data_IF_430467155279
#
_entry.id   IF_430467155279
#
_cell.length_a   1.000
_cell.length_b   1.000
_cell.length_c   1.000
_cell.angle_alpha   90.00
_cell.angle_beta   90.00
_cell.angle_gamma   90.00
#
_symmetry.space_group_name_H-M   'P 1'
#
loop_
_entity.id
_entity.type
_entity.pdbx_description
1 polymer ?
#
# COMPACT_ATOMS: atom_id res chain seq x y z
N UNK A 1 18.32 -11.78 -5.19
CA UNK A 1 16.47 -11.45 -4.97
C UNK A 1 16.80 -10.17 -6.03
N UNK A 2 16.38 -9.84 -7.33
CA UNK A 2 16.58 -8.21 -7.90
C UNK A 2 15.46 -7.72 -7.61
N UNK A 3 16.16 -6.54 -6.93
CA UNK A 3 15.58 -5.19 -6.33
C UNK A 3 14.23 -4.94 -7.89
N UNK A 4 12.95 -4.99 -7.98
CA UNK A 4 12.14 -4.63 -8.54
C UNK A 4 12.74 -2.86 -8.91
N UNK A 5 13.53 -2.72 -9.42
CA UNK A 5 13.20 -0.93 -10.17
C UNK A 5 12.27 -0.41 -10.62
N UNK A 6 10.98 -0.42 -10.53
CA UNK A 6 9.95 0.04 -10.79
C UNK A 6 10.35 1.47 -11.30
N UNK A 7 10.44 2.05 -12.43
CA UNK A 7 10.92 3.66 -12.62
C UNK A 7 9.40 4.36 -13.17
N UNK A 8 8.62 4.96 -12.01
CA UNK A 8 7.92 5.46 -11.96
C UNK A 8 8.06 7.34 -12.21
N UNK A 9 7.45 8.06 -13.82
CA UNK A 9 7.74 8.27 -14.75
C UNK A 9 6.79 9.47 -13.97
N UNK A 10 6.93 10.58 -13.19
CA UNK A 10 6.40 11.55 -13.11
C UNK A 10 5.92 12.50 -13.80
N UNK A 11 5.09 12.47 -14.57
CA UNK A 11 4.78 13.49 -16.05
C UNK A 11 4.08 14.84 -15.63
N UNK A 12 4.33 16.11 -16.03
CA UNK A 12 3.15 16.91 -15.75
C UNK A 12 2.50 17.18 -16.64
N UNK A 13 1.46 17.42 -16.46
CA UNK A 13 -0.19 17.86 -17.15
C UNK A 13 -0.07 18.31 -18.88
N UNK A 14 1.18 19.11 -18.70
CA UNK A 14 1.81 19.56 -20.00
C UNK A 14 2.95 18.96 -21.33
N UNK A 15 3.36 17.23 -20.53
CA UNK A 15 4.16 16.89 -20.79
C UNK A 15 5.26 16.99 -20.88
N UNK A 16 5.49 18.71 -20.07
CA UNK A 16 6.83 19.39 -20.52
C UNK A 16 8.32 18.50 -19.71
N UNK A 17 7.59 17.78 -18.18
CA UNK A 17 8.91 17.64 -17.54
C UNK A 17 8.40 15.91 -17.08
N UNK A 18 9.87 15.36 -17.73
CA UNK A 18 9.53 13.88 -17.08
C UNK A 18 10.54 13.48 -16.30
N UNK A 19 10.12 13.08 -15.07
CA UNK A 19 11.01 13.33 -14.42
C UNK A 19 11.53 11.20 -13.83
N UNK A 20 12.59 10.60 -14.22
CA UNK A 20 12.97 9.36 -14.11
C UNK A 20 13.23 9.17 -12.52
N UNK A 21 12.61 8.56 -11.78
CA UNK A 21 11.97 7.89 -10.44
C UNK A 21 12.33 6.64 -9.85
N UNK A 22 13.61 6.73 -9.61
CA UNK A 22 14.04 5.39 -9.04
C UNK A 22 12.64 4.90 -7.43
N UNK A 23 12.29 3.84 -7.63
CA UNK A 23 11.59 3.68 -6.52
C UNK A 23 12.23 2.60 -5.76
N UNK A 24 12.85 3.51 -4.29
CA UNK A 24 13.78 2.05 -3.33
C UNK A 24 12.69 2.26 -2.10
N UNK A 25 12.76 1.17 -1.54
CA UNK A 25 11.82 1.37 -0.33
C UNK A 25 10.84 1.52 -0.47
N UNK A 26 9.52 1.50 -1.47
CA UNK A 26 8.79 2.48 -1.58
C UNK A 26 8.68 3.94 -1.51
N UNK A 27 9.35 4.42 -1.60
CA UNK A 27 9.65 5.88 -1.56
C UNK A 27 10.51 6.19 -2.77
N UNK A 28 10.75 7.54 -3.21
CA UNK A 28 10.92 8.67 -4.18
C UNK A 28 12.37 9.47 -3.94
N UNK A 29 13.02 9.04 -4.41
CA UNK A 29 14.57 9.62 -4.18
C UNK A 29 14.86 10.76 -4.86
N UNK A 30 15.04 12.05 -4.87
CA UNK A 30 15.51 13.04 -5.86
C UNK A 30 16.94 13.96 -5.27
N UNK A 31 17.54 14.41 -6.61
CA UNK A 31 18.71 15.30 -5.46
C UNK A 31 17.93 16.80 -5.56
N UNK A 32 18.38 17.60 -5.07
CA UNK A 32 18.11 19.03 -4.67
C UNK A 32 18.34 19.70 -6.40
N UNK A 33 19.00 19.42 -7.53
CA UNK A 33 18.83 19.70 -8.78
C UNK A 33 17.61 19.08 -9.26
N UNK A 34 17.23 18.28 -9.11
CA UNK A 34 15.79 17.26 -9.88
C UNK A 34 15.01 18.09 -9.30
N UNK A 35 14.60 18.11 -7.59
CA UNK A 35 13.70 19.10 -7.08
C UNK A 35 13.80 20.56 -7.82
N UNK A 36 14.87 21.28 -7.94
CA UNK A 36 14.63 22.60 -8.75
C UNK A 36 13.97 22.77 -10.13
N UNK A 37 14.52 21.31 -10.88
CA UNK A 37 13.68 21.31 -12.18
C UNK A 37 12.46 20.86 -11.75
N UNK A 38 11.86 20.14 -11.45
CA UNK A 38 10.64 19.48 -10.60
C UNK A 38 9.80 20.53 -10.48
N UNK A 39 10.09 22.15 -9.52
CA UNK A 39 9.18 22.89 -9.43
C UNK A 39 9.72 24.46 -9.88
N UNK A 40 10.47 24.20 -11.01
CA UNK A 40 11.00 25.25 -11.57
C UNK A 40 11.59 26.52 -10.56
N UNK A 41 12.61 26.37 -10.08
CA UNK A 41 12.80 27.27 -9.02
C UNK A 41 14.82 26.81 -9.15
N UNK A 42 14.87 27.99 -8.92
CA UNK A 42 16.48 27.99 -8.35
C UNK A 42 17.30 26.48 -7.73
N UNK A 43 17.86 26.05 -7.73
CA UNK A 43 18.45 25.72 -6.66
C UNK A 43 18.95 26.10 -5.12
N UNK A 44 19.27 27.49 -5.14
CA UNK A 44 19.81 28.33 -3.94
C UNK A 44 18.29 28.63 -2.88
N UNK A 45 16.87 28.49 -3.85
CA UNK A 45 15.77 28.44 -3.55
C UNK A 45 15.08 27.22 -2.61
N UNK A 46 15.14 25.90 -3.25
CA UNK A 46 15.45 24.79 -3.01
C UNK A 46 15.72 24.52 -1.70
N UNK A 47 17.15 24.83 -1.71
CA UNK A 47 18.23 24.39 -0.33
C UNK A 47 17.85 25.26 0.90
N UNK A 48 16.59 26.55 0.64
CA UNK A 48 16.55 27.08 1.42
C UNK A 48 15.44 26.77 2.59
N UNK A 49 14.23 25.70 1.19
CA UNK A 49 13.50 25.06 1.47
C UNK A 49 13.44 24.07 2.58
N UNK A 50 14.46 23.14 1.84
CA UNK A 50 14.88 22.03 2.80
C UNK A 50 15.46 22.12 4.16
N UNK A 51 16.08 23.38 4.10
CA UNK A 51 16.83 23.48 5.31
C UNK A 51 15.83 24.41 6.30
N UNK A 52 14.98 24.92 5.50
CA UNK A 52 14.06 25.81 7.02
C UNK A 52 13.07 24.01 6.92
N UNK A 53 12.73 23.22 6.52
CA UNK A 53 12.08 22.02 6.46
C UNK A 53 12.65 21.66 7.71
N UNK A 54 13.84 21.18 7.63
CA UNK A 54 14.85 20.25 9.01
C UNK A 54 14.72 21.29 10.27
N UNK A 55 14.86 22.65 10.08
CA UNK A 55 15.27 23.46 10.96
C UNK A 55 14.02 23.90 11.67
N UNK A 56 13.04 23.76 11.38
CA UNK A 56 11.65 23.90 12.04
C UNK A 56 11.23 22.50 12.48
N UNK A 57 11.98 21.14 12.43
CA UNK A 57 11.29 20.01 12.72
C UNK A 57 10.47 19.63 12.28
N UNK A 58 9.97 20.04 11.31
CA UNK A 58 8.78 19.41 10.38
C UNK A 58 9.27 18.01 9.77
N UNK A 59 10.24 17.97 9.54
CA UNK A 59 11.40 16.55 9.29
C UNK A 59 12.47 16.09 10.24
N UNK A 60 12.71 14.52 10.24
CA UNK A 60 13.69 14.53 10.71
C UNK A 60 14.84 14.15 9.11
N UNK A 61 15.59 14.54 9.81
CA UNK A 61 16.88 15.27 8.55
C UNK A 61 17.43 13.38 8.52
N UNK A 62 18.17 12.62 9.49
CA UNK A 62 18.52 11.10 9.22
C UNK A 62 17.86 10.37 8.48
N UNK A 63 16.05 10.34 8.62
CA UNK A 63 15.09 9.65 7.81
C UNK A 63 15.00 10.24 6.29
N UNK A 64 15.27 11.58 6.38
CA UNK A 64 14.56 11.98 4.58
C UNK A 64 16.08 12.54 4.15
N UNK A 65 17.23 12.20 4.27
CA UNK A 65 17.91 12.72 3.24
C UNK A 65 19.20 11.32 3.54
N UNK A 66 20.10 11.16 2.40
CA UNK A 66 20.97 10.22 1.96
C UNK A 66 21.91 11.23 1.16
N UNK A 67 22.91 10.42 1.45
CA UNK A 67 24.33 11.22 1.02
C UNK A 67 25.20 9.98 0.04
N UNK A 68 24.73 9.96 -1.48
CA UNK A 68 25.38 9.67 -2.29
C UNK A 68 27.01 9.87 -2.81
N UNK A 69 27.59 8.66 -2.40
CA UNK A 69 28.88 8.32 -2.25
C UNK A 69 29.32 7.94 -4.11
N UNK A 70 29.66 8.75 -4.88
CA UNK A 70 29.54 8.30 -6.33
C UNK A 70 31.28 6.99 -6.60
N UNK A 71 31.68 6.45 -6.11
CA UNK A 71 32.71 5.73 -6.25
C UNK A 71 33.77 5.36 -7.73
N UNK A 72 32.98 6.00 -8.39
CA UNK A 72 33.48 6.52 -10.25
C UNK A 72 34.06 7.86 -10.69
N UNK A 73 33.47 8.56 -9.17
CA UNK A 73 33.75 10.36 -9.76
C UNK A 73 34.42 10.77 -8.65
N UNK A 74 35.33 11.21 -8.60
CA UNK A 74 36.02 12.25 -7.71
C UNK A 74 35.22 13.12 -7.54
N UNK A 75 33.94 13.24 -7.67
CA UNK A 75 33.16 14.26 -7.45
C UNK A 75 32.50 14.22 -6.24
N UNK A 76 32.13 15.53 -5.79
CA UNK A 76 31.37 16.14 -4.39
C UNK A 76 30.63 15.04 -4.15
N UNK A 77 30.35 14.14 -3.11
CA UNK A 77 29.14 13.42 -2.36
C UNK A 77 27.60 14.41 -2.44
N UNK A 78 26.55 13.74 -3.38
CA UNK A 78 25.42 14.75 -3.37
C UNK A 78 24.54 13.86 -2.58
N UNK A 79 23.68 14.94 -1.54
CA UNK A 79 22.58 14.84 -1.00
C UNK A 79 21.51 14.69 -2.09
N UNK A 80 20.45 13.57 -1.65
CA UNK A 80 18.93 13.34 -1.99
C UNK A 80 18.06 12.86 -1.04
N UNK A 81 17.02 13.15 -1.69
CA UNK A 81 15.91 13.44 -0.66
C UNK A 81 14.75 12.84 -0.63
N UNK A 82 14.00 12.30 0.09
CA UNK A 82 12.76 11.42 -0.24
C UNK A 82 11.66 12.02 -0.43
N UNK A 83 10.68 11.07 -0.62
CA UNK A 83 9.12 11.63 -1.28
C UNK A 83 8.73 12.76 -0.25
N UNK A 84 9.12 12.88 1.23
CA UNK A 84 7.92 13.43 2.25
C UNK A 84 9.25 15.10 2.28
N UNK A 85 10.12 15.63 1.64
CA UNK A 85 10.96 16.50 1.41
C UNK A 85 10.30 17.00 0.00
N UNK A 86 9.81 16.37 -0.70
CA UNK A 86 9.63 16.75 -1.73
C UNK A 86 8.24 17.38 -1.90
N UNK A 87 7.92 16.65 -1.16
CA UNK A 87 5.98 17.37 -0.63
C UNK A 87 6.17 18.54 -0.01
N UNK A 88 6.70 18.48 1.07
CA UNK A 88 7.07 19.62 1.84
C UNK A 88 7.89 20.90 1.57
N UNK A 89 8.48 20.68 -0.25
CA UNK A 89 9.03 21.80 -0.80
C UNK A 89 8.01 22.34 -1.19
N UNK A 90 7.23 21.01 -2.11
CA UNK A 90 6.10 21.79 -3.26
C UNK A 90 4.82 22.77 -2.71
N UNK A 91 4.61 22.09 -1.17
CA UNK A 91 3.54 23.12 -0.53
C UNK A 91 4.47 24.17 -0.16
N UNK A 92 5.67 24.54 0.07
CA UNK A 92 6.41 25.92 0.03
C UNK A 92 6.33 26.52 -0.67
N UNK A 93 7.23 25.92 -1.97
CA UNK A 93 7.38 26.75 -3.36
C UNK A 93 6.62 28.00 -3.72
N UNK A 94 6.94 28.96 -3.84
CA UNK A 94 6.05 30.07 -5.08
C UNK A 94 6.34 29.79 -6.41
N UNK A 95 5.90 29.17 -7.06
CA UNK A 95 5.89 28.47 -8.48
C UNK A 95 4.94 28.37 -8.96
N UNK A 96 4.37 28.28 -10.55
CA UNK A 96 3.41 27.59 -11.30
C UNK A 96 3.36 25.98 -11.08
N UNK A 97 4.22 25.80 -11.03
CA UNK A 97 4.68 24.10 -10.71
C UNK A 97 4.08 23.78 -9.61
N UNK A 98 4.93 24.15 -8.31
CA UNK A 98 4.23 24.34 -6.88
C UNK A 98 2.45 24.45 -6.84
N UNK A 99 1.59 25.08 -7.49
CA UNK A 99 0.70 25.47 -7.71
C UNK A 99 -0.11 24.24 -8.16
N UNK A 100 0.43 23.54 -9.15
CA UNK A 100 -0.40 22.46 -10.04
C UNK A 100 0.14 21.16 -8.88
N UNK A 101 1.35 20.93 -8.39
CA UNK A 101 1.83 20.02 -7.53
C UNK A 101 0.99 19.74 -6.18
N UNK A 102 0.16 21.10 -5.83
CA UNK A 102 -0.45 20.75 -4.95
C UNK A 102 -2.16 21.01 -5.66
N UNK A 103 -2.09 21.42 -6.20
CA UNK A 103 -3.61 20.84 -6.80
C UNK A 103 -3.91 19.30 -7.97
N UNK A 104 -2.89 18.41 -7.82
CA UNK A 104 -2.68 17.42 -8.14
C UNK A 104 -2.42 16.61 -6.95
N UNK A 105 -1.71 16.77 -5.90
CA UNK A 105 -1.55 16.13 -4.44
C UNK A 105 -2.68 16.36 -3.66
N UNK A 106 -3.94 16.78 -3.83
CA UNK A 106 -5.02 17.38 -3.48
C UNK A 106 -6.49 16.87 -3.63
N UNK A 107 -5.67 16.69 -5.22
CA UNK A 107 -6.73 15.28 -5.99
C UNK A 107 -6.65 14.07 -5.52
N UNK A 108 -5.48 13.60 -5.43
CA UNK A 108 -5.03 12.25 -4.97
C UNK A 108 -5.60 12.18 -3.91
N UNK A 109 -5.37 12.57 -2.95
CA UNK A 109 -5.56 12.59 -1.95
C UNK A 109 -7.29 12.31 -1.45
N UNK A 110 -7.81 13.33 -1.90
CA UNK A 110 -9.33 13.20 -1.63
C UNK A 110 -10.08 12.16 -2.68
N UNK A 111 -8.99 11.64 -3.79
CA UNK A 111 -10.05 10.05 -4.15
C UNK A 111 -9.57 9.06 -3.48
N UNK A 112 -8.25 9.09 -3.17
CA UNK A 112 -8.13 8.25 -2.03
C UNK A 112 -8.82 8.11 -0.66
N UNK A 113 -9.05 9.29 0.13
CA UNK A 113 -10.08 8.86 0.79
C UNK A 113 -11.70 8.89 0.42
N UNK A 114 -12.32 9.40 -0.45
CA UNK A 114 -13.34 8.91 -1.16
C UNK A 114 -13.82 7.42 -1.32
N UNK A 115 -12.41 6.57 -2.48
CA UNK A 115 -12.61 5.94 -2.77
C UNK A 115 -12.12 4.46 -1.49
N UNK A 116 -11.72 5.16 -0.58
CA UNK A 116 -10.86 3.93 0.83
C UNK A 116 -12.45 3.61 1.41
N UNK A 117 -12.94 5.09 1.67
CA UNK A 117 -14.77 5.20 2.65
C UNK A 117 -15.34 4.15 1.23
N UNK A 118 -15.55 4.15 0.22
CA UNK A 118 -16.61 3.63 -0.26
C UNK A 118 -15.88 1.83 -0.37
N UNK A 119 -14.76 1.98 -0.39
CA UNK A 119 -14.16 -0.01 0.17
C UNK A 119 -14.74 -0.37 1.32
N UNK A 120 -14.32 0.33 2.36
CA UNK A 120 -14.59 0.43 3.54
C UNK A 120 -16.09 -0.40 3.77
N UNK A 121 -16.99 0.74 3.18
CA UNK A 121 -18.45 0.63 3.04
C UNK A 121 -18.48 -0.95 2.47
N UNK A 122 -18.39 -1.58 1.19
CA UNK A 122 -18.28 -2.45 0.95
C UNK A 122 -18.07 -3.98 1.48
N UNK A 123 -16.41 -3.51 1.69
CA UNK A 123 -15.89 -4.77 3.26
C UNK A 123 -17.25 -5.31 4.36
N UNK A 124 -17.45 -3.88 4.90
CA UNK A 124 -18.81 -4.24 5.88
C UNK A 124 -19.77 -4.90 5.62
N UNK A 125 -20.38 -4.70 4.24
CA UNK A 125 -21.63 -5.37 3.81
C UNK A 125 -20.94 -6.75 3.59
N UNK A 126 -20.44 -6.66 2.84
CA UNK A 126 -19.93 -8.20 2.21
C UNK A 126 -19.49 -9.25 3.73
N UNK A 127 -18.86 -8.66 4.67
CA UNK A 127 -18.27 -9.45 6.23
C UNK A 127 -20.49 -9.78 6.75
N UNK A 128 -20.87 -8.62 6.38
CA UNK A 128 -22.25 -9.07 6.91
C UNK A 128 -23.32 -10.30 6.25
N UNK A 129 -22.94 -9.99 4.69
CA UNK A 129 -23.55 -11.08 4.17
C UNK A 129 -23.18 -12.15 4.14
N UNK A 130 -21.94 -12.36 4.38
CA UNK A 130 -21.30 -13.76 4.51
C UNK A 130 -21.76 -14.46 5.87
N UNK A 131 -21.25 -12.94 7.05
CA UNK A 131 -21.85 -13.74 8.28
C UNK A 131 -23.59 -14.72 8.46
N UNK A 132 -24.09 -13.92 7.61
CA UNK A 132 -25.41 -14.48 7.69
C UNK A 132 -25.23 -15.61 6.84
N UNK A 133 -24.98 -15.90 5.50
CA UNK A 133 -24.80 -17.32 4.98
C UNK A 133 -23.74 -18.87 5.71
N UNK A 134 -22.78 -17.88 6.41
CA UNK A 134 -22.52 -19.15 7.11
C UNK A 134 -23.53 -19.30 7.94
N UNK A 135 -24.13 -18.84 8.94
CA UNK A 135 -25.13 -18.69 9.54
C UNK A 135 -26.30 -19.76 9.25
N UNK A 136 -26.68 -19.29 7.90
CA UNK A 136 -27.97 -20.19 7.37
C UNK A 136 -27.00 -21.78 7.00
N UNK A 137 -26.00 -21.59 6.39
CA UNK A 137 -25.51 -22.55 6.28
C UNK A 137 -25.05 -23.69 7.97
N UNK A 138 -25.10 -23.49 8.81
CA UNK A 138 -24.67 -24.08 9.71
C UNK A 138 -26.47 -24.74 10.26
N UNK A 139 -27.01 -23.75 10.20
CA UNK A 139 -28.12 -24.36 10.58
C UNK A 139 -28.84 -25.83 9.81
N UNK A 140 -28.52 -25.71 8.44
CA UNK A 140 -28.96 -26.73 7.33
C UNK A 140 -27.87 -28.04 7.60
N UNK A 141 -26.88 -27.29 8.08
CA UNK A 141 -25.69 -28.79 8.47
C UNK A 141 -26.40 -29.61 9.63
N UNK A 142 -26.85 -28.60 10.33
CA UNK A 142 -27.34 -29.64 11.64
C UNK A 142 -28.56 -30.01 11.62
N UNK A 143 -29.77 -29.59 10.91
CA UNK A 143 -31.10 -30.44 10.13
C UNK A 143 -30.65 -31.74 9.14
N UNK A 144 -29.42 -31.70 8.43
CA UNK A 144 -28.91 -32.63 7.35
C UNK A 144 -28.69 -33.33 8.83
N UNK A 145 -27.22 -33.57 9.67
CA UNK A 145 -26.93 -34.14 10.57
C UNK A 145 -28.01 -34.92 11.72
N UNK A 146 -29.22 -33.87 11.89
CA UNK A 146 -29.91 -35.03 12.48
C UNK A 146 -31.32 -35.49 11.64
N UNK A 147 -31.07 -35.37 10.10
CA UNK A 147 -31.86 -36.42 9.29
C UNK A 147 -30.90 -37.43 9.30
N UNK A 148 -29.70 -37.21 8.94
CA UNK A 148 -28.97 -38.48 8.87
C UNK A 148 -28.74 -39.60 10.15
N UNK A 149 -28.45 -39.00 11.20
CA UNK A 149 -28.97 -39.18 12.30
C UNK A 149 -29.76 -40.63 12.61
N UNK A 150 -31.66 -39.86 12.13
CA UNK A 150 -32.30 -40.27 12.27
C UNK A 150 -32.46 -41.66 11.61
N UNK A 151 -32.28 -41.56 10.07
CA UNK A 151 -32.01 -42.67 9.28
C UNK A 151 -31.18 -43.36 9.61
N UNK A 152 -29.98 -43.46 10.25
CA UNK A 152 -29.10 -44.62 10.92
C UNK A 152 -29.44 -45.05 11.28
N UNK A 153 -30.17 -44.61 12.08
CA UNK A 153 -31.23 -44.97 13.79
C UNK A 153 -31.74 -46.31 13.37
N UNK A 154 -33.08 -45.61 12.61
CA UNK A 154 -34.09 -46.49 11.70
C UNK A 154 -34.33 -47.33 10.68
N UNK A 155 -33.35 -46.59 9.97
CA UNK A 155 -33.24 -48.04 8.80
C UNK A 155 -32.03 -48.66 8.73
N UNK A 156 -31.10 -48.60 9.30
CA UNK A 156 -30.10 -49.78 9.54
C UNK A 156 -30.10 -50.40 10.19
N UNK A 157 -30.25 -51.84 10.39
CA UNK A 157 -30.17 -52.98 11.55
C UNK A 157 -29.53 -52.80 11.82
N UNK A 158 -29.62 -53.56 13.50
CA UNK A 158 -28.49 -52.92 14.52
C UNK A 158 -27.91 -54.02 14.20
N UNK A 159 -26.67 -53.85 13.51
CA UNK A 159 -25.26 -54.38 13.17
C UNK A 159 -24.38 -54.76 14.13
N UNK A 160 -24.05 -55.42 14.48
CA UNK A 160 -22.49 -55.53 15.28
C UNK A 160 -21.31 -55.41 14.33
N UNK A 161 -21.13 -54.22 14.66
CA UNK A 161 -19.43 -53.93 14.50
C UNK A 161 -19.54 -52.84 13.13
N UNK A 162 -20.34 -52.15 12.70
CA UNK A 162 -20.13 -51.72 11.30
C UNK A 162 -19.26 -50.30 11.13
N UNK A 163 -20.30 -49.53 12.44
CA UNK A 163 -19.84 -47.86 12.60
C UNK A 163 -19.84 -47.48 14.10
N UNK A 164 -18.24 -47.22 14.17
CA UNK A 164 -18.01 -46.50 15.09
C UNK A 164 -17.46 -45.34 15.28
N UNK A 165 -18.04 -44.39 15.87
CA UNK A 165 -17.04 -43.03 16.31
C UNK A 165 -15.83 -42.86 15.46
N UNK A 166 -15.70 -42.52 14.42
CA UNK A 166 -14.33 -42.46 13.44
C UNK A 166 -13.01 -43.11 13.35
N UNK A 167 -14.10 -44.64 13.79
CA UNK A 167 -12.57 -45.56 13.45
C UNK A 167 -12.75 -46.45 12.41
N UNK A 168 -11.66 -46.42 11.62
CA UNK A 168 -11.96 -47.57 10.31
C UNK A 168 -11.46 -48.84 10.95
N UNK A 169 -11.99 -49.12 11.18
CA UNK A 169 -11.95 -51.18 11.23
C UNK A 169 -10.99 -51.46 10.16
N UNK A 170 -10.04 -52.14 10.04
CA UNK A 170 -9.53 -52.99 9.47
C UNK A 170 -10.05 -54.67 9.02
N UNK A 171 -10.94 -54.93 8.86
CA UNK A 171 -11.45 -55.69 8.24
C UNK A 171 -10.98 -56.72 7.49
N UNK A 172 -9.36 -56.67 6.82
CA UNK A 172 -8.76 -57.20 6.90
C UNK A 172 -7.90 -57.75 7.55
N UNK A 173 -7.69 -58.77 8.31
CA UNK A 173 -6.34 -59.82 8.67
C UNK A 173 -6.96 -61.31 8.36
#
# INVERSE_FOLDING_TARGET
>A
MGTNNQIVVYQTADNQTQINVTLENETVWLTQAQIAELFQKDQSVIARHIANIFKEGELDKESNMQILHNTLSKYKPTAIYNLDVIISVGYRVKSQRGVQFRQWANRVIKDYMLKGYAINQQMLAMEERIGRQLQDHTLQIHDLQEKVNFFVRTSLPPHQGIFYDGQIFDAYT
#
